data_IF_864940631871
#
_entry.id   IF_864940631871
#
_cell.length_a   1.000
_cell.length_b   1.000
_cell.length_c   1.000
_cell.angle_alpha   90.00
_cell.angle_beta   90.00
_cell.angle_gamma   90.00
#
_symmetry.space_group_name_H-M   'P 1'
#
loop_
_entity.id
_entity.type
_entity.pdbx_description
1 polymer ?
#
# COMPACT_ATOMS: atom_id res chain seq x y z
N UNK A 1 3.45 -2.94 -16.85
CA UNK A 1 3.53 -3.99 -17.46
C UNK A 1 2.01 -3.90 -18.20
N UNK A 2 2.19 -3.44 -19.37
CA UNK A 2 0.97 -2.88 -20.13
C UNK A 2 0.31 -4.21 -20.80
N UNK A 3 -0.92 -4.35 -20.64
CA UNK A 3 -1.81 -5.01 -21.71
C UNK A 3 -2.79 -5.05 -21.90
N UNK A 4 -2.55 -4.11 -23.49
CA UNK A 4 -3.92 -2.89 -24.14
C UNK A 4 -4.69 -3.84 -24.56
N UNK A 5 -4.63 -5.31 -25.41
CA UNK A 5 -5.60 -6.09 -25.68
C UNK A 5 -6.71 -6.48 -24.67
N UNK A 6 -6.40 -6.38 -23.46
CA UNK A 6 -7.26 -6.34 -22.43
C UNK A 6 -7.67 -5.06 -21.35
N UNK A 7 -6.81 -4.15 -21.81
CA UNK A 7 -6.89 -2.76 -21.17
C UNK A 7 -6.53 -2.77 -19.94
N UNK A 8 -5.75 -2.98 -19.42
CA UNK A 8 -4.99 -2.39 -18.09
C UNK A 8 -3.20 -2.46 -18.05
N UNK A 9 -2.84 -1.71 -17.00
CA UNK A 9 -1.73 -2.08 -16.37
C UNK A 9 -1.42 -2.77 -15.53
N UNK A 10 -0.29 -3.58 -15.01
CA UNK A 10 0.22 -4.17 -13.80
C UNK A 10 1.24 -3.14 -13.48
N UNK A 11 1.26 -2.38 -11.86
CA UNK A 11 2.46 -2.05 -11.47
C UNK A 11 2.91 -3.13 -9.79
N UNK A 12 4.07 -3.55 -9.80
CA UNK A 12 4.76 -4.07 -8.80
C UNK A 12 5.47 -2.79 -7.38
N UNK A 13 4.88 -2.67 -6.08
CA UNK A 13 5.47 -2.18 -5.42
C UNK A 13 6.20 -3.07 -4.14
N UNK A 14 7.52 -2.91 -4.16
CA UNK A 14 8.18 -3.69 -2.95
C UNK A 14 9.36 -3.39 -2.64
N UNK A 15 10.03 -3.67 -1.42
CA UNK A 15 11.14 -3.26 -1.03
C UNK A 15 12.73 -3.99 -1.48
N UNK A 16 13.08 -3.44 -2.96
CA UNK A 16 14.29 -3.70 -3.53
C UNK A 16 15.20 -2.14 -3.36
N UNK A 17 16.40 -2.72 -3.86
CA UNK A 17 17.17 -1.61 -4.37
C UNK A 17 17.18 -1.58 -6.22
N UNK A 18 17.28 0.05 -6.86
CA UNK A 18 17.28 -0.46 -8.00
C UNK A 18 17.61 -1.15 -9.05
N UNK A 19 19.23 -0.99 -8.69
CA UNK A 19 19.70 -1.90 -9.39
C UNK A 19 20.04 -3.50 -9.62
N UNK A 20 18.98 -4.00 -8.71
CA UNK A 20 18.57 -5.57 -8.94
C UNK A 20 17.29 -5.72 -9.75
N UNK A 21 16.71 -4.57 -10.10
CA UNK A 21 15.68 -4.82 -11.06
C UNK A 21 15.72 -4.95 -12.80
N UNK A 22 16.23 -6.22 -13.04
CA UNK A 22 15.98 -6.12 -14.71
C UNK A 22 16.07 -4.91 -15.59
N UNK A 23 16.78 -4.74 -16.53
CA UNK A 23 15.84 -4.36 -17.55
C UNK A 23 15.74 -4.54 -18.83
N UNK A 24 16.36 -5.96 -19.00
CA UNK A 24 15.61 -6.49 -19.79
C UNK A 24 14.19 -7.08 -19.58
N UNK A 25 12.86 -6.94 -20.45
CA UNK A 25 11.48 -7.16 -20.28
C UNK A 25 11.22 -8.08 -19.76
N UNK A 26 11.95 -9.52 -20.18
CA UNK A 26 11.29 -10.87 -19.57
C UNK A 26 11.72 -11.25 -18.25
N UNK A 27 13.40 -11.06 -17.64
CA UNK A 27 13.24 -10.84 -16.75
C UNK A 27 13.18 -10.19 -15.50
N UNK A 28 12.86 -8.64 -16.30
CA UNK A 28 12.01 -7.91 -15.61
C UNK A 28 10.75 -8.57 -14.71
N UNK A 29 10.01 -8.93 -15.80
CA UNK A 29 8.52 -9.60 -15.31
C UNK A 29 8.77 -10.98 -14.87
N UNK A 30 9.52 -11.91 -14.95
CA UNK A 30 9.80 -13.46 -14.11
C UNK A 30 10.18 -12.21 -12.41
N UNK A 31 11.09 -11.26 -12.53
CA UNK A 31 11.71 -10.63 -10.97
C UNK A 31 10.41 -10.36 -10.60
N UNK A 32 9.71 -9.21 -11.03
CA UNK A 32 8.49 -8.71 -10.30
C UNK A 32 7.47 -9.78 -9.61
N UNK A 33 7.06 -11.08 -10.75
CA UNK A 33 6.21 -12.30 -9.75
C UNK A 33 6.48 -13.02 -8.96
N UNK A 34 8.21 -13.11 -8.66
CA UNK A 34 9.15 -13.68 -7.82
C UNK A 34 9.20 -12.94 -6.54
N UNK A 35 9.13 -11.51 -6.04
CA UNK A 35 9.80 -11.06 -5.05
C UNK A 35 8.31 -11.40 -3.89
N UNK A 36 9.23 -11.62 -2.97
CA UNK A 36 8.45 -11.99 -1.80
C UNK A 36 7.36 -10.26 -1.15
N UNK A 37 6.34 -10.21 -0.52
CA UNK A 37 6.14 -8.87 -0.04
C UNK A 37 5.38 -8.11 -0.81
N UNK A 38 5.26 -8.32 -2.26
CA UNK A 38 5.27 -7.27 -3.53
C UNK A 38 3.83 -7.03 -3.14
N UNK A 39 3.04 -5.62 -3.68
CA UNK A 39 2.40 -5.66 -4.20
C UNK A 39 1.84 -5.18 -4.78
N UNK A 40 0.92 -6.13 -5.84
CA UNK A 40 0.32 -5.95 -7.28
C UNK A 40 -0.26 -4.64 -7.44
N UNK A 41 -0.02 -3.55 -8.03
CA UNK A 41 -1.31 -2.46 -8.26
C UNK A 41 -1.96 -2.84 -9.75
N UNK A 42 -3.47 -3.29 -9.79
CA UNK A 42 -3.68 -2.70 -11.06
C UNK A 42 -4.34 -1.73 -11.72
N UNK A 43 -4.35 -0.97 -12.60
CA UNK A 43 -5.20 -0.19 -12.99
C UNK A 43 -5.92 -0.24 -14.56
N UNK A 44 -6.96 -0.68 -14.17
CA UNK A 44 -7.50 -1.00 -15.17
C UNK A 44 -7.88 0.61 -16.09
N UNK A 45 -7.47 0.70 -17.25
CA UNK A 45 -7.39 2.29 -18.13
C UNK A 45 -8.46 2.95 -18.41
N UNK A 46 -8.53 4.17 -17.70
CA UNK A 46 -10.08 5.02 -18.13
C UNK A 46 -10.66 5.36 -16.60
N UNK A 47 -10.48 4.17 -15.78
CA UNK A 47 -11.06 4.50 -14.22
C UNK A 47 -10.94 6.13 -13.86
N UNK A 48 -9.39 6.44 -13.92
CA UNK A 48 -9.09 7.70 -13.23
C UNK A 48 -9.69 8.99 -14.24
N UNK A 49 -11.13 8.59 -15.23
CA UNK A 49 -12.06 9.49 -15.34
C UNK A 49 -13.02 9.60 -15.55
N UNK A 50 -13.45 8.39 -14.88
CA UNK A 50 -15.29 8.08 -14.56
C UNK A 50 -15.39 8.29 -12.81
N UNK A 51 -16.51 8.03 -12.80
CA UNK A 51 -16.99 8.34 -11.31
C UNK A 51 -17.01 6.96 -10.47
N UNK A 52 -16.29 5.71 -10.82
CA UNK A 52 -15.92 4.30 -10.46
C UNK A 52 -15.34 4.55 -9.27
N UNK A 53 -15.28 3.81 -8.02
CA UNK A 53 -14.85 3.76 -6.98
C UNK A 53 -14.29 2.46 -6.64
N UNK A 54 -13.50 1.89 -6.19
CA UNK A 54 -12.86 0.54 -5.57
C UNK A 54 -13.41 0.61 -4.42
N UNK A 55 -13.93 -0.36 -3.47
CA UNK A 55 -14.08 -0.27 -2.37
C UNK A 55 -13.13 -0.74 -1.67
N UNK A 56 -12.86 -0.50 -0.55
CA UNK A 56 -11.84 -0.59 0.64
C UNK A 56 -11.91 -1.65 1.40
N UNK A 57 -13.27 -2.41 1.61
CA UNK A 57 -13.66 -3.60 2.24
C UNK A 57 -14.02 -3.61 3.76
N UNK A 58 -14.02 -2.26 4.46
CA UNK A 58 -13.96 -1.90 5.37
C UNK A 58 -15.47 -1.29 6.00
N UNK A 59 -16.55 -1.48 5.10
CA UNK A 59 -17.74 -1.04 5.44
C UNK A 59 -18.53 -2.31 4.75
N UNK A 60 -19.79 -2.25 4.96
CA UNK A 60 -20.42 -3.43 4.56
C UNK A 60 -20.72 -3.40 2.94
N UNK A 61 -20.65 -4.20 2.13
CA UNK A 61 -20.35 -5.83 2.42
C UNK A 61 -18.41 -5.82 2.83
N UNK A 62 -17.89 -6.18 3.70
CA UNK A 62 -16.93 -6.27 4.79
C UNK A 62 -16.19 -7.62 4.01
N UNK A 63 -14.82 -7.21 4.11
CA UNK A 63 -13.99 -8.49 3.31
C UNK A 63 -12.56 -8.41 3.58
N UNK A 64 -11.62 -7.73 2.63
CA UNK A 64 -10.29 -7.33 2.75
C UNK A 64 -10.46 -6.56 3.94
N UNK A 65 -8.93 -5.96 4.47
CA UNK A 65 -9.48 -4.90 5.68
C UNK A 65 -7.63 -3.95 5.51
N UNK A 66 -6.75 -4.56 5.11
CA UNK A 66 -5.44 -3.83 5.43
C UNK A 66 -4.53 -4.10 4.66
N UNK A 67 -3.39 -3.64 4.22
CA UNK A 67 -2.07 -3.98 4.18
C UNK A 67 -1.29 -3.33 5.67
N UNK A 68 -0.23 -4.02 6.05
CA UNK A 68 0.70 -3.54 7.23
C UNK A 68 1.86 -3.40 6.63
N UNK A 69 2.44 -2.25 7.01
CA UNK A 69 4.17 -1.55 6.90
C UNK A 69 4.93 -1.48 8.11
N UNK A 70 6.00 -2.06 8.21
CA UNK A 70 6.40 -2.06 9.74
C UNK A 70 7.65 -1.00 9.50
N UNK A 71 7.73 -0.34 10.38
CA UNK A 71 8.39 0.81 10.77
C UNK A 71 9.44 0.81 12.01
N UNK A 72 10.52 1.47 11.95
CA UNK A 72 11.26 1.13 13.36
C UNK A 72 10.87 2.68 14.13
N UNK A 73 10.41 3.33 13.70
CA UNK A 73 9.67 5.00 14.59
C UNK A 73 8.28 5.15 14.23
N UNK A 74 7.32 4.54 14.01
CA UNK A 74 5.88 5.18 14.22
C UNK A 74 5.74 6.61 14.29
N UNK A 75 5.81 6.83 15.23
CA UNK A 75 5.82 8.21 15.65
C UNK A 75 6.08 9.50 14.46
N UNK A 76 7.34 9.15 14.58
CA UNK A 76 8.39 9.97 13.30
C UNK A 76 7.48 9.57 11.88
N UNK A 77 7.37 8.24 11.42
CA UNK A 77 6.42 8.39 9.98
C UNK A 77 5.51 8.99 10.50
N UNK A 78 4.64 8.92 11.40
CA UNK A 78 3.32 9.75 11.79
C UNK A 78 3.48 10.93 11.12
N UNK A 79 4.48 11.80 11.96
CA UNK A 79 4.74 13.35 11.54
C UNK A 79 5.11 13.47 10.45
N UNK A 80 5.73 12.67 9.17
CA UNK A 80 6.34 12.60 8.23
C UNK A 80 5.11 12.51 7.41
N UNK A 81 4.29 11.85 7.20
CA UNK A 81 3.05 11.38 7.20
C UNK A 81 1.72 12.75 7.05
N UNK A 82 1.69 13.64 8.50
CA UNK A 82 1.30 14.51 8.52
C UNK A 82 1.30 15.45 7.38
N UNK A 83 2.96 15.67 7.56
CA UNK A 83 4.14 17.06 6.81
C UNK A 83 3.29 16.51 5.39
N UNK A 84 3.18 15.84 4.44
CA UNK A 84 2.68 15.42 3.91
C UNK A 84 1.34 15.39 3.31
N UNK A 85 0.34 15.53 4.16
CA UNK A 85 -1.02 15.72 3.86
C UNK A 85 -1.56 14.70 3.88
N UNK A 86 -0.99 13.12 4.60
CA UNK A 86 -1.44 12.07 4.35
C UNK A 86 -3.20 11.81 5.07
N UNK A 87 -3.88 11.03 4.60
CA UNK A 87 -5.03 11.41 5.57
C UNK A 87 -5.13 9.82 6.20
N UNK A 88 -5.26 10.52 7.94
CA UNK A 88 -5.51 9.54 8.62
C UNK A 88 -6.84 8.48 8.88
N UNK A 89 -6.83 7.35 9.11
CA UNK A 89 -7.91 6.42 9.84
C UNK A 89 -7.86 6.38 10.98
N UNK A 90 -6.53 6.16 11.29
CA UNK A 90 -6.08 6.39 13.17
C UNK A 90 -5.01 6.75 13.59
N UNK A 91 -4.81 8.14 14.24
CA UNK A 91 -3.52 8.66 14.75
C UNK A 91 -2.90 7.40 15.48
N UNK A 92 -1.37 7.64 15.91
CA UNK A 92 -0.44 6.88 16.96
C UNK A 92 -1.42 6.67 17.96
N UNK A 93 -1.71 7.78 18.51
CA UNK A 93 -1.60 8.30 20.07
C UNK A 93 -3.58 8.13 20.25
N UNK A 94 -4.06 7.94 18.94
CA UNK A 94 -5.83 8.03 19.44
C UNK A 94 -6.25 6.60 19.96
N UNK A 95 -7.56 6.34 20.61
CA UNK A 95 -7.99 5.42 20.54
C UNK A 95 -7.32 4.49 22.14
N UNK A 96 -7.82 3.35 22.35
CA UNK A 96 -6.90 2.70 23.51
C UNK A 96 -5.60 1.95 23.42
N UNK A 97 -5.43 1.22 21.58
CA UNK A 97 -4.05 0.79 21.54
C UNK A 97 -3.20 1.84 20.56
N UNK A 98 -2.29 2.50 21.94
CA UNK A 98 -1.33 3.33 21.21
C UNK A 98 0.27 2.66 20.60
N UNK A 99 0.54 3.67 19.77
CA UNK A 99 2.07 3.19 19.13
C UNK A 99 1.61 2.48 17.58
N UNK A 100 0.24 2.84 17.24
CA UNK A 100 -0.07 1.99 16.13
C UNK A 100 -1.16 3.34 15.40
N UNK A 101 -1.24 3.03 14.41
CA UNK A 101 -1.77 4.08 13.10
C UNK A 101 -1.77 3.03 12.02
N UNK A 102 -2.92 3.80 11.94
CA UNK A 102 -3.54 3.31 10.10
C UNK A 102 -3.72 4.97 9.15
N UNK A 103 -3.23 4.77 8.24
CA UNK A 103 -3.50 6.05 6.96
C UNK A 103 -4.48 5.12 5.97
N UNK A 104 -4.61 5.62 4.76
CA UNK A 104 -5.03 6.18 3.64
C UNK A 104 -4.49 5.66 2.08
N UNK A 105 -4.10 5.59 1.43
CA UNK A 105 -4.23 5.48 0.46
C UNK A 105 -4.99 6.42 -0.41
N UNK A 106 -4.45 6.72 -1.85
CA UNK A 106 -5.58 7.56 -2.72
C UNK A 106 -6.89 7.18 -3.09
N UNK A 107 -6.72 5.51 -2.85
CA UNK A 107 -8.62 4.71 -3.51
C UNK A 107 -8.82 4.46 -1.83
N UNK A 108 -8.45 4.97 -0.87
CA UNK A 108 -9.12 4.48 0.39
C UNK A 108 -8.84 3.42 0.98
N UNK A 109 -7.53 2.27 0.68
CA UNK A 109 -7.38 1.43 1.36
C UNK A 109 -6.86 1.67 2.64
N UNK A 110 -7.00 1.04 3.34
CA UNK A 110 -5.96 1.48 5.23
C UNK A 110 -4.88 0.52 4.92
N UNK A 111 -3.81 1.31 5.25
CA UNK A 111 -2.33 0.70 5.76
C UNK A 111 -2.21 1.12 7.00
N UNK A 112 -1.92 -0.03 7.94
CA UNK A 112 -1.32 -0.29 8.81
C UNK A 112 0.07 0.05 9.18
N UNK A 113 0.29 0.92 10.32
CA UNK A 113 2.11 1.45 10.23
C UNK A 113 2.39 1.28 11.65
N UNK A 114 3.22 0.24 12.02
CA UNK A 114 3.10 -0.53 13.11
C UNK A 114 4.46 -0.93 13.36
N UNK A 115 5.42 -0.70 14.54
CA UNK A 115 6.38 -1.41 14.93
C UNK A 115 6.60 -2.59 16.21
N UNK A 116 6.91 -3.61 15.59
CA UNK A 116 6.99 -5.33 16.17
C UNK A 116 7.10 -5.17 17.62
N UNK A 117 8.59 -4.32 17.80
CA UNK A 117 8.93 -4.24 19.39
C UNK A 117 7.77 -3.46 20.00
N UNK A 118 7.08 -2.61 19.51
CA UNK A 118 5.84 -1.92 20.31
C UNK A 118 4.67 -2.82 20.71
N UNK A 119 4.77 -4.05 19.91
CA UNK A 119 3.43 -4.96 19.62
C UNK A 119 3.69 -5.78 20.70
N UNK A 120 4.84 -6.51 21.18
CA UNK A 120 5.14 -7.23 22.59
C UNK A 120 4.99 -7.49 23.33
N UNK A 121 4.10 -6.59 23.97
CA UNK A 121 3.95 -5.94 25.71
C UNK A 121 2.79 -7.02 26.31
#
# INVERSE_FOLDING_TARGET
MDFPAMTFSLYFMGYDQPENIPTDEKERTRYCFSQKATLELTHNWGTEKDDSHYHNGNSDPRGFGHIGMVVPDVDKACERFEKLGVEFVKKPNDGKMKGLAFIKDPDGYWIEILNPNNMAQ
#
